data_IF_198348943855
#
_entry.id   IF_198348943855
#
_cell.length_a   1.000
_cell.length_b   1.000
_cell.length_c   1.000
_cell.angle_alpha   90.00
_cell.angle_beta   90.00
_cell.angle_gamma   90.00
#
_symmetry.space_group_name_H-M   'P 1'
#
loop_
_entity.id
_entity.type
_entity.pdbx_description
1 polymer ?
#
# COMPACT_ATOMS: atom_id res chain seq x y z
N UNK A 1 0.66 -3.51 -25.22
CA UNK A 1 1.13 -2.61 -24.51
C UNK A 1 0.82 -1.26 -24.73
N UNK A 2 0.04 -0.59 -23.78
CA UNK A 2 -0.72 0.84 -23.34
C UNK A 2 -0.20 1.55 -23.43
N UNK A 3 -0.80 2.67 -24.82
CA UNK A 3 0.39 3.63 -25.07
C UNK A 3 -0.11 4.71 -24.19
N UNK A 4 0.89 5.91 -23.95
CA UNK A 4 0.50 6.80 -23.40
C UNK A 4 0.06 6.52 -22.00
N UNK A 5 0.00 5.71 -21.59
CA UNK A 5 0.28 5.98 -19.92
C UNK A 5 0.99 6.34 -19.38
N UNK A 6 0.44 6.99 -18.02
CA UNK A 6 0.93 8.15 -16.99
C UNK A 6 1.82 6.68 -16.43
N UNK A 7 3.06 6.41 -16.25
CA UNK A 7 3.51 5.63 -15.65
C UNK A 7 3.30 6.20 -14.25
N UNK A 8 3.52 7.12 -13.73
CA UNK A 8 3.63 7.89 -12.57
C UNK A 8 2.58 8.30 -11.61
N UNK A 9 0.92 7.77 -12.18
CA UNK A 9 0.05 7.94 -11.60
C UNK A 9 -0.23 6.38 -10.89
N UNK A 10 0.30 6.98 -9.48
CA UNK A 10 -0.19 5.93 -8.51
C UNK A 10 -1.66 6.14 -8.03
N UNK A 11 -2.81 7.06 -8.41
CA UNK A 11 -4.09 6.91 -8.12
C UNK A 11 -4.58 5.89 -9.07
N UNK A 12 -4.19 6.04 -10.68
CA UNK A 12 -4.94 4.82 -11.23
C UNK A 12 -4.61 3.25 -10.55
N UNK A 13 -3.29 2.99 -9.68
CA UNK A 13 -2.57 2.36 -9.28
C UNK A 13 -3.23 1.65 -8.32
N UNK A 14 -4.01 2.51 -7.07
CA UNK A 14 -4.89 2.62 -6.27
C UNK A 14 -5.94 2.35 -6.63
N UNK A 15 -6.77 3.05 -7.78
CA UNK A 15 -7.94 2.29 -8.03
C UNK A 15 -7.87 0.71 -8.80
N UNK A 16 -7.45 0.37 -9.32
CA UNK A 16 -6.72 -1.13 -9.64
C UNK A 16 -7.24 -2.06 -8.64
N UNK A 17 -6.31 -1.80 -7.62
CA UNK A 17 -6.45 -2.77 -6.52
C UNK A 17 -7.30 -2.43 -5.30
N UNK A 18 -8.53 -1.21 -5.66
CA UNK A 18 -9.63 -1.24 -5.15
C UNK A 18 -10.73 -2.28 -4.99
N UNK A 19 -11.18 -2.40 -3.70
CA UNK A 19 -12.18 -3.47 -3.40
C UNK A 19 -13.48 -3.09 -4.67
N UNK A 20 -13.96 -1.57 -4.75
CA UNK A 20 -14.74 -1.59 -5.68
C UNK A 20 -14.43 -2.47 -7.15
N UNK A 21 -13.34 -1.89 -7.42
CA UNK A 21 -12.71 -2.27 -9.06
C UNK A 21 -12.72 -3.47 -8.88
N UNK A 22 -12.22 -4.32 -7.69
CA UNK A 22 -12.14 -6.11 -8.02
C UNK A 22 -13.32 -6.68 -7.79
N UNK A 23 -14.35 -5.82 -7.31
CA UNK A 23 -15.75 -6.24 -7.05
C UNK A 23 -16.77 -6.47 -8.14
N UNK A 24 -16.39 -5.45 -9.25
CA UNK A 24 -16.49 -5.38 -10.28
C UNK A 24 -15.97 -6.49 -11.54
N UNK A 25 -14.94 -6.05 -11.51
CA UNK A 25 -14.04 -7.23 -12.14
C UNK A 25 -14.57 -8.67 -11.81
N UNK A 26 -14.86 -9.06 -10.63
CA UNK A 26 -14.88 -10.39 -10.31
C UNK A 26 -16.52 -10.73 -11.02
N UNK A 27 -17.17 -10.09 -10.67
CA UNK A 27 -18.62 -10.28 -11.44
C UNK A 27 -18.78 -10.01 -12.96
N UNK A 28 -17.66 -9.51 -13.46
CA UNK A 28 -17.37 -9.61 -15.32
C UNK A 28 -16.75 -10.89 -15.33
N UNK A 29 -15.90 -11.21 -15.14
CA UNK A 29 -14.78 -12.68 -14.68
C UNK A 29 -15.34 -14.05 -14.12
N UNK A 30 -16.13 -13.77 -13.82
CA UNK A 30 -16.56 -15.07 -12.47
C UNK A 30 -16.70 -16.21 -13.52
N UNK A 31 -17.32 -16.30 -14.68
CA UNK A 31 -17.64 -17.28 -15.78
C UNK A 31 -16.34 -17.84 -16.18
N UNK A 32 -14.93 -17.56 -16.03
CA UNK A 32 -13.98 -18.32 -16.58
C UNK A 32 -12.61 -18.14 -15.03
N UNK A 33 -12.22 -19.65 -15.26
CA UNK A 33 -11.77 -20.34 -14.18
C UNK A 33 -10.37 -19.56 -14.48
N UNK A 34 -9.45 -19.48 -15.57
CA UNK A 34 -8.23 -19.03 -15.46
C UNK A 34 -7.91 -17.14 -15.18
N UNK A 35 -9.25 -16.85 -14.75
CA UNK A 35 -8.62 -15.09 -14.37
C UNK A 35 -9.12 -15.38 -13.11
N UNK A 36 -9.07 -16.75 -11.91
CA UNK A 36 -8.95 -16.83 -10.61
C UNK A 36 -7.78 -16.06 -9.93
N UNK A 37 -6.27 -16.45 -10.73
CA UNK A 37 -5.30 -16.53 -10.20
C UNK A 37 -5.10 -15.18 -10.24
N UNK A 38 -5.30 -14.38 -11.15
CA UNK A 38 -4.98 -12.82 -11.47
C UNK A 38 -5.87 -12.20 -10.11
N UNK A 39 -7.08 -12.22 -10.05
CA UNK A 39 -8.32 -11.70 -8.98
C UNK A 39 -7.05 -11.81 -7.67
N UNK A 40 -7.00 -12.92 -7.45
CA UNK A 40 -6.15 -13.42 -6.06
C UNK A 40 -5.20 -12.31 -5.97
N UNK A 41 -3.98 -13.05 -7.06
CA UNK A 41 -2.90 -11.78 -6.63
C UNK A 41 -3.18 -10.21 -6.83
N UNK A 42 -4.28 -9.76 -7.26
CA UNK A 42 -4.73 -8.47 -7.23
C UNK A 42 -5.12 -8.67 -5.79
N UNK A 43 -5.81 -8.88 -5.57
CA UNK A 43 -6.23 -8.98 -4.07
C UNK A 43 -5.30 -8.83 -2.99
N UNK A 44 -3.89 -10.01 -2.88
CA UNK A 44 -3.18 -9.39 -2.19
C UNK A 44 -2.31 -9.07 -2.21
N UNK A 45 -1.85 -7.92 -3.25
CA UNK A 45 -1.00 -7.14 -3.46
C UNK A 45 -1.54 -5.89 -3.08
N UNK A 46 -3.17 -5.54 -3.47
CA UNK A 46 -4.00 -4.58 -2.88
C UNK A 46 -3.92 -4.91 -0.70
N UNK A 47 -4.22 -5.57 -0.52
CA UNK A 47 -3.93 -5.81 0.67
C UNK A 47 -3.00 -5.56 1.66
N UNK A 48 -1.68 -6.07 0.71
CA UNK A 48 -0.45 -5.22 1.33
C UNK A 48 -0.13 -4.14 1.48
N UNK A 49 -0.58 -3.22 0.27
CA UNK A 49 -0.91 -1.86 -0.12
C UNK A 49 -2.33 -1.30 0.97
N UNK A 50 -3.08 -1.84 1.08
CA UNK A 50 -3.70 -0.98 2.05
C UNK A 50 -3.37 -1.34 3.42
N UNK A 51 -2.46 -2.49 3.71
CA UNK A 51 -2.08 -2.70 5.54
C UNK A 51 -1.12 -1.30 5.79
N UNK A 52 -0.84 -0.68 4.65
CA UNK A 52 0.09 1.00 5.20
C UNK A 52 -1.04 2.19 4.70
N UNK A 53 -1.35 2.11 3.73
CA UNK A 53 -2.22 3.18 3.70
C UNK A 53 -3.78 3.46 3.82
N UNK A 54 -4.54 2.69 4.53
CA UNK A 54 -5.59 2.70 4.84
C UNK A 54 -5.35 2.70 6.13
N UNK A 55 -6.77 4.66 6.45
CA UNK A 55 -6.57 5.29 7.79
C UNK A 55 -6.99 4.46 9.15
N UNK A 56 -8.31 3.08 8.56
CA UNK A 56 -9.40 2.76 9.36
C UNK A 56 -9.09 1.61 10.04
N UNK A 57 -8.26 0.82 9.48
CA UNK A 57 -7.79 -0.59 9.40
C UNK A 57 -7.12 -0.57 11.00
N UNK A 58 -7.57 -1.44 12.18
CA UNK A 58 -7.00 -1.53 13.17
C UNK A 58 -5.52 -2.38 13.03
N UNK A 59 -4.49 -2.17 14.19
CA UNK A 59 -3.28 -3.12 13.69
C UNK A 59 -3.25 -4.76 13.73
N UNK A 60 -4.45 -5.00 14.39
CA UNK A 60 -4.66 -6.33 13.83
C UNK A 60 -5.03 -7.06 13.08
N UNK A 61 -6.11 -6.00 12.24
CA UNK A 61 -6.35 -6.48 10.59
C UNK A 61 -4.78 -6.16 10.02
N UNK A 62 -4.36 -4.90 9.83
CA UNK A 62 -2.86 -4.80 9.21
C UNK A 62 -2.23 -6.15 9.72
N UNK A 63 -1.90 -6.94 10.37
CA UNK A 63 -0.96 -7.55 10.66
C UNK A 63 -1.89 -8.68 10.11
N UNK A 64 -2.78 -9.63 10.32
CA UNK A 64 -3.91 -10.07 9.15
C UNK A 64 -3.64 -10.04 7.70
N UNK A 65 -3.35 -8.93 7.06
CA UNK A 65 -3.12 -8.94 5.88
C UNK A 65 -1.46 -9.19 5.71
N UNK A 66 -0.68 -8.87 5.93
CA UNK A 66 0.33 -8.65 5.64
C UNK A 66 0.87 -10.24 5.86
N UNK A 67 0.40 -10.74 6.62
CA UNK A 67 0.99 -12.33 6.83
C UNK A 67 0.12 -13.11 5.73
N UNK A 68 -1.22 -12.94 5.70
CA UNK A 68 -1.59 -13.52 4.45
C UNK A 68 -0.82 -13.56 3.33
N UNK A 69 -0.80 -12.33 3.07
CA UNK A 69 0.04 -12.06 1.80
C UNK A 69 1.59 -12.60 1.37
N UNK A 70 2.32 -12.32 3.00
CA UNK A 70 3.64 -13.28 2.84
C UNK A 70 3.31 -14.68 2.52
N UNK A 71 2.39 -15.56 3.39
CA UNK A 71 2.21 -17.07 3.83
C UNK A 71 1.89 -17.03 1.49
N UNK A 72 1.20 -16.69 1.13
CA UNK A 72 0.33 -16.70 -0.29
C UNK A 72 1.56 -16.77 -1.30
N UNK A 73 2.27 -15.10 -0.91
CA UNK A 73 3.56 -15.08 -2.24
C UNK A 73 4.67 -16.63 -2.08
N UNK A 74 4.87 -16.85 -0.53
CA UNK A 74 5.82 -18.35 -0.06
C UNK A 74 5.33 -19.19 -1.18
N UNK A 75 3.68 -19.92 -0.93
CA UNK A 75 3.25 -20.87 -1.23
C UNK A 75 3.12 -21.09 -2.77
N UNK A 76 3.22 -19.57 -3.30
CA UNK A 76 3.20 -19.55 -5.14
C UNK A 76 4.73 -19.36 -5.15
N UNK A 77 5.73 -19.40 -4.82
CA UNK A 77 7.14 -19.59 -4.91
C UNK A 77 7.72 -20.66 -4.75
N UNK A 78 6.78 -21.20 -3.81
CA UNK A 78 7.07 -22.95 -3.76
C UNK A 78 6.39 -23.75 -4.63
N UNK A 79 5.38 -23.44 -5.04
CA UNK A 79 4.80 -23.97 -6.11
C UNK A 79 4.80 -23.94 -7.52
N UNK A 80 5.81 -22.83 -7.94
CA UNK A 80 6.60 -22.29 -8.90
C UNK A 80 7.63 -23.31 -8.88
N UNK A 81 8.61 -23.72 -7.95
CA UNK A 81 10.00 -24.12 -7.90
C UNK A 81 10.05 -25.72 -7.62
N UNK A 82 8.19 -25.82 -7.37
CA UNK A 82 7.72 -27.62 -7.48
C UNK A 82 7.89 -28.12 -8.93
N UNK A 83 7.01 -27.33 -9.38
CA UNK A 83 7.00 -27.11 -11.13
C UNK A 83 8.22 -27.37 -11.75
N UNK A 84 9.19 -26.41 -11.84
CA UNK A 84 10.69 -26.24 -12.08
C UNK A 84 10.91 -27.46 -11.90
N UNK A 85 11.07 -28.00 -10.53
CA UNK A 85 12.04 -29.65 -10.45
C UNK A 85 11.32 -30.61 -11.31
N UNK A 86 9.62 -30.52 -11.84
CA UNK A 86 9.63 -31.78 -12.65
C UNK A 86 9.14 -31.37 -13.90
N UNK A 87 9.81 -30.02 -14.68
CA UNK A 87 9.24 -29.65 -15.57
C UNK A 87 10.36 -28.45 -15.95
N UNK A 88 11.35 -28.68 -15.94
CA UNK A 88 13.26 -27.74 -16.10
C UNK A 88 13.09 -26.96 -16.78
N UNK A 89 12.52 -27.04 -17.96
CA UNK A 89 12.14 -26.34 -19.50
C UNK A 89 11.48 -25.12 -19.66
N UNK A 90 10.66 -25.56 -19.07
CA UNK A 90 9.09 -24.70 -18.65
C UNK A 90 9.37 -23.67 -17.70
N UNK A 91 9.18 -24.13 -16.44
CA UNK A 91 9.23 -23.17 -15.01
C UNK A 91 10.78 -22.90 -14.65
N UNK A 92 10.51 -21.47 -14.15
CA UNK A 92 11.76 -21.39 -13.38
C UNK A 92 10.76 -20.47 -12.65
N UNK A 93 11.02 -19.87 -11.70
CA UNK A 93 11.67 -18.57 -10.68
C UNK A 93 11.27 -17.33 -11.02
N UNK A 94 12.80 -17.10 -11.67
CA UNK A 94 12.46 -15.84 -12.63
C UNK A 94 12.00 -15.68 -14.19
N UNK A 95 11.44 -16.51 -14.30
CA UNK A 95 10.38 -16.41 -15.44
C UNK A 95 8.52 -16.33 -15.00
N UNK A 96 8.24 -17.06 -14.09
CA UNK A 96 6.94 -17.45 -13.72
C UNK A 96 7.01 -17.03 -12.15
N UNK A 97 7.68 -16.15 -11.58
CA UNK A 97 7.25 -15.67 -10.23
C UNK A 97 7.46 -14.30 -10.61
N UNK A 98 6.96 -13.40 -9.51
CA UNK A 98 7.86 -12.03 -9.49
C UNK A 98 9.14 -12.24 -9.51
N UNK A 99 9.36 -10.80 -10.27
CA UNK A 99 11.04 -10.54 -10.17
C UNK A 99 11.45 -10.72 -8.58
N UNK A 100 12.52 -10.96 -8.63
CA UNK A 100 13.41 -11.16 -7.61
C UNK A 100 13.46 -9.86 -6.48
N UNK A 101 13.78 -8.95 -6.88
CA UNK A 101 13.59 -7.24 -6.03
C UNK A 101 12.29 -6.72 -5.76
N UNK A 102 11.14 -7.32 -6.52
CA UNK A 102 9.86 -7.03 -5.96
C UNK A 102 9.31 -8.54 -4.58
N UNK A 103 10.00 -9.34 -4.80
CA UNK A 103 9.45 -9.94 -4.18
C UNK A 103 10.41 -9.64 -2.93
N UNK A 104 11.24 -9.21 -2.81
CA UNK A 104 12.35 -8.83 -1.95
C UNK A 104 11.45 -7.10 -0.87
N UNK A 105 11.14 -6.52 -1.93
CA UNK A 105 10.42 -5.57 -1.37
C UNK A 105 9.45 -5.96 -0.81
N UNK A 106 8.41 -6.68 -1.25
CA UNK A 106 7.24 -7.16 -0.40
C UNK A 106 7.34 -7.98 0.81
N UNK A 107 8.50 -8.39 0.69
CA UNK A 107 8.74 -9.29 2.21
C UNK A 107 9.32 -8.44 3.02
N UNK A 108 9.77 -7.57 2.75
CA UNK A 108 10.24 -6.60 3.59
C UNK A 108 9.12 -5.72 3.88
N UNK A 109 8.18 -5.29 3.48
CA UNK A 109 6.92 -4.28 4.03
C UNK A 109 6.54 -5.64 4.88
N UNK A 110 6.02 -6.91 4.90
CA UNK A 110 5.67 -7.32 5.67
C UNK A 110 6.12 -7.34 7.06
N UNK A 111 7.44 -7.66 6.56
CA UNK A 111 8.29 -7.91 7.91
C UNK A 111 8.21 -6.47 8.64
N UNK A 112 8.23 -5.46 8.59
CA UNK A 112 8.51 -4.10 8.66
C UNK A 112 7.12 -3.40 9.20
N UNK A 113 6.20 -3.87 8.39
CA UNK A 113 4.68 -3.35 9.16
C UNK A 113 4.66 -4.23 10.41
N UNK A 114 5.10 -5.70 10.78
CA UNK A 114 5.02 -6.57 11.99
C UNK A 114 5.91 -5.65 13.10
N UNK A 115 6.98 -5.11 12.61
CA UNK A 115 8.20 -4.60 13.50
C UNK A 115 7.99 -3.28 13.78
N UNK A 116 7.01 -2.92 12.95
CA UNK A 116 6.73 -1.04 13.31
C UNK A 116 5.47 -1.20 14.45
N UNK A 117 4.47 -2.36 14.30
CA UNK A 117 3.35 -2.34 15.10
C UNK A 117 4.05 -2.74 16.54
N UNK A 118 5.27 -4.07 16.62
CA UNK A 118 5.56 -3.96 17.77
C UNK A 118 6.19 -2.98 18.56
N UNK A 119 7.38 -2.14 17.96
CA UNK A 119 8.07 -1.12 18.57
C UNK A 119 7.06 0.00 19.02
N UNK A 120 6.01 0.12 17.85
CA UNK A 120 5.14 1.35 19.00
C UNK A 120 4.55 0.94 19.98
N UNK A 121 3.60 -0.72 19.87
CA UNK A 121 3.40 -1.02 21.40
C UNK A 121 4.53 -0.73 22.11
N UNK A 122 5.49 -1.47 22.20
CA UNK A 122 6.54 -1.14 23.43
C UNK A 122 7.23 0.28 23.68
N UNK A 123 7.20 1.50 22.63
CA UNK A 123 7.97 2.63 23.14
C UNK A 123 6.91 3.61 22.69
N UNK A 124 5.60 3.69 22.03
CA UNK A 124 4.65 4.52 22.09
C UNK A 124 3.62 4.56 22.08
N UNK A 125 2.98 3.72 23.23
CA UNK A 125 1.74 2.90 23.13
C UNK A 125 0.65 4.09 23.06
N UNK A 126 0.64 4.95 23.81
CA UNK A 126 -0.33 6.16 23.67
C UNK A 126 -0.46 7.12 22.44
N UNK A 127 0.05 6.65 21.51
CA UNK A 127 0.11 7.36 20.17
C UNK A 127 -0.22 6.07 19.12
N UNK A 128 -1.08 6.99 18.27
CA UNK A 128 -1.34 5.76 17.08
C UNK A 128 -0.70 5.78 16.59
N UNK A 129 -0.68 4.26 15.75
CA UNK A 129 -0.05 4.19 14.35
C UNK A 129 -0.41 4.96 13.29
N UNK A 130 0.08 5.61 12.45
CA UNK A 130 0.14 6.40 11.28
C UNK A 130 0.95 5.66 10.14
N UNK A 131 0.56 4.57 9.74
CA UNK A 131 1.48 3.51 8.37
C UNK A 131 1.44 4.26 7.25
N UNK A 132 0.71 5.01 7.22
CA UNK A 132 0.25 5.90 5.47
C UNK A 132 1.60 7.09 5.56
N UNK A 133 2.05 7.51 7.20
CA UNK A 133 3.00 8.68 7.64
C UNK A 133 4.45 8.11 6.88
N UNK A 134 4.88 6.81 7.06
CA UNK A 134 6.10 6.00 6.77
C UNK A 134 6.40 6.62 5.19
N UNK A 135 5.45 6.58 3.98
CA UNK A 135 5.87 7.15 2.98
C UNK A 135 7.00 7.90 2.54
N UNK A 136 7.32 8.11 1.18
CA UNK A 136 7.92 9.28 0.91
C UNK A 136 6.87 10.42 0.59
N UNK A 137 5.43 9.84 0.27
CA UNK A 137 4.85 10.89 -0.61
C UNK A 137 5.14 12.41 0.11
N UNK A 138 5.20 12.56 1.41
CA UNK A 138 5.62 14.33 1.63
C UNK A 138 6.29 14.93 1.14
N UNK A 139 7.60 14.39 0.82
CA UNK A 139 8.56 14.45 0.02
C UNK A 139 8.21 14.81 -1.51
N UNK A 140 7.63 14.11 -1.90
CA UNK A 140 6.68 14.58 -3.54
C UNK A 140 5.82 15.72 -3.33
N UNK A 141 4.97 15.87 -2.76
CA UNK A 141 4.57 16.74 -2.32
C UNK A 141 5.52 17.99 -1.88
N UNK A 142 5.97 18.07 -1.28
CA UNK A 142 6.81 19.20 -1.40
C UNK A 142 7.73 19.36 -2.20
N UNK A 143 8.07 18.90 -3.15
CA UNK A 143 8.53 18.80 -4.36
C UNK A 143 8.02 19.47 -5.22
N UNK A 144 6.53 18.63 -5.18
CA UNK A 144 5.18 19.26 -6.36
C UNK A 144 4.93 20.85 -6.10
N UNK A 145 5.16 21.31 -4.76
CA UNK A 145 4.84 22.37 -4.37
C UNK A 145 6.08 23.25 -4.99
N UNK A 146 7.37 22.95 -4.72
CA UNK A 146 8.49 23.77 -5.18
C UNK A 146 8.01 23.82 -6.44
N UNK A 147 7.85 22.63 -7.48
CA UNK A 147 8.05 22.96 -9.02
C UNK A 147 6.36 24.22 -9.68
N UNK A 148 5.42 23.66 -8.96
CA UNK A 148 4.47 24.90 -8.95
C UNK A 148 5.07 26.42 -8.88
N UNK A 149 6.12 26.75 -8.10
CA UNK A 149 6.34 28.01 -7.91
C UNK A 149 7.32 28.34 -9.15
N UNK A 150 8.53 27.46 -8.87
CA UNK A 150 9.91 26.99 -10.38
C UNK A 150 9.63 26.42 -10.99
N UNK A 151 9.52 25.64 -12.12
CA UNK A 151 9.09 23.93 -12.75
C UNK A 151 10.45 23.14 -12.85
N UNK A 152 11.78 24.10 -12.81
CA UNK A 152 13.12 23.55 -12.93
C UNK A 152 13.81 24.75 -11.72
N UNK A 153 14.02 24.39 -10.88
CA UNK A 153 14.95 25.60 -9.30
C UNK A 153 16.16 24.50 -9.34
N UNK A 154 17.03 25.81 -9.07
CA UNK A 154 18.58 25.28 -8.85
C UNK A 154 18.41 24.87 -7.07
N UNK A 155 19.22 24.28 -6.65
CA UNK A 155 19.53 24.18 -5.44
C UNK A 155 19.62 25.74 -4.61
N UNK A 156 19.75 26.50 -4.66
CA UNK A 156 19.85 27.75 -4.05
C UNK A 156 18.27 28.31 -4.30
N UNK A 157 17.54 27.95 -5.21
CA UNK A 157 16.40 28.59 -5.63
C UNK A 157 14.83 28.07 -4.17
N UNK A 158 16.07 26.40 -4.55
CA UNK A 158 14.74 25.50 -3.71
C UNK A 158 15.00 26.62 -1.98
N UNK A 159 16.06 26.32 -1.17
CA UNK A 159 16.28 27.20 -0.19
C UNK A 159 15.98 27.98 0.12
N UNK A 160 15.40 29.30 -1.06
CA UNK A 160 14.61 30.23 -1.17
C UNK A 160 13.00 30.37 -0.98
N UNK A 161 12.76 28.90 -1.66
CA UNK A 161 11.28 28.53 -1.71
C UNK A 161 11.45 27.96 -0.47
N UNK A 162 11.42 27.14 -0.04
CA UNK A 162 11.23 26.46 1.45
C UNK A 162 10.21 27.45 2.63
N UNK A 163 10.97 28.38 2.52
CA UNK A 163 10.05 29.80 3.16
C UNK A 163 8.55 29.99 2.75
N UNK A 164 8.07 30.00 1.14
CA UNK A 164 7.04 30.56 0.67
C UNK A 164 6.41 29.09 1.03
N UNK A 165 6.65 28.11 0.81
CA UNK A 165 6.28 26.69 0.72
C UNK A 165 5.74 26.64 2.40
N UNK A 166 5.85 26.75 3.56
CA UNK A 166 5.94 26.97 4.87
C UNK A 166 4.62 27.71 4.75
N UNK A 167 4.94 28.80 4.24
CA UNK A 167 3.89 29.77 4.20
C UNK A 167 2.30 29.50 4.05
N UNK A 168 2.51 28.70 2.54
CA UNK A 168 1.33 28.06 1.77
C UNK A 168 0.76 27.02 2.41
N UNK A 169 1.84 26.00 2.79
CA UNK A 169 1.55 24.98 3.99
C UNK A 169 0.57 25.12 5.20
N UNK A 170 1.60 26.48 5.58
CA UNK A 170 0.17 26.98 7.04
C UNK A 170 -1.18 27.43 6.88
N UNK A 171 -0.71 28.31 5.51
CA UNK A 171 -2.05 28.84 5.47
C UNK A 171 -3.46 27.57 5.22
N UNK A 172 -3.06 26.90 4.29
CA UNK A 172 -3.47 25.57 4.45
C UNK A 172 -3.76 24.61 5.96
N UNK A 173 -3.40 24.58 6.70
CA UNK A 173 -4.13 23.74 7.97
C UNK A 173 -4.39 24.86 8.48
N UNK A 174 -3.79 26.18 8.22
CA UNK A 174 -5.04 27.35 9.14
C UNK A 174 -6.41 27.47 8.39
N UNK A 175 -6.95 26.61 7.84
CA UNK A 175 -8.47 27.39 7.21
C UNK A 175 -8.53 28.11 6.56
N UNK A 176 -7.13 29.15 5.77
CA UNK A 176 -7.09 30.37 5.72
C UNK A 176 -7.73 30.36 3.73
N UNK A 177 -7.55 29.36 3.34
CA UNK A 177 -7.80 28.56 1.94
C UNK A 177 -8.85 27.66 1.71
N UNK A 178 -9.72 28.01 1.67
CA UNK A 178 -10.97 26.68 1.48
C UNK A 178 -10.51 26.41 0.02
N UNK A 179 -9.75 25.78 -0.06
CA UNK A 179 -9.24 24.74 -1.93
C UNK A 179 -10.85 24.08 -1.76
N UNK A 180 -12.33 24.31 -2.62
CA UNK A 180 -13.18 23.27 -2.56
C UNK A 180 -13.32 22.72 -3.42
N UNK A 181 -12.47 22.34 -4.50
CA UNK A 181 -12.07 21.49 -5.16
C UNK A 181 -11.83 19.88 -5.11
N UNK A 182 -12.04 19.23 -4.41
CA UNK A 182 -11.40 17.71 -4.19
C UNK A 182 -11.83 17.23 -5.46
N UNK A 183 -11.16 17.90 -6.31
CA UNK A 183 -11.25 16.71 -7.77
C UNK A 183 -10.12 15.91 -7.88
N UNK A 184 -10.38 14.85 -7.51
CA UNK A 184 -9.74 13.36 -7.80
C UNK A 184 -9.05 14.00 -9.62
N UNK A 185 -7.24 13.63 -9.17
CA UNK A 185 -6.33 13.53 -10.24
C UNK A 185 -6.99 13.73 -11.54
N UNK A 186 -7.00 15.16 -11.75
CA UNK A 186 -6.52 15.44 -13.12
C UNK A 186 -5.03 16.18 -13.52
N UNK A 187 -4.24 15.31 -14.35
CA UNK A 187 -2.65 15.32 -14.36
C UNK A 187 -2.52 16.70 -14.09
N UNK A 188 -2.85 17.59 -14.31
CA UNK A 188 -2.42 19.17 -14.72
C UNK A 188 -3.35 20.34 -13.29
N UNK A 189 -3.91 19.61 -12.22
CA UNK A 189 -3.72 20.12 -11.25
C UNK A 189 -3.04 20.08 -9.92
N UNK A 190 -2.35 21.08 -9.40
CA UNK A 190 -1.31 20.48 -8.41
C UNK A 190 -1.77 19.61 -7.13
N UNK A 191 -0.49 18.99 -6.65
CA UNK A 191 -0.61 17.93 -5.30
C UNK A 191 -1.34 18.61 -4.32
N UNK A 192 -2.57 17.78 -3.82
CA UNK A 192 -3.52 17.74 -2.71
C UNK A 192 -2.97 17.30 -1.48
N UNK A 193 -2.90 18.48 -0.88
CA UNK A 193 -1.88 17.80 0.41
C UNK A 193 -3.16 17.39 1.36
N UNK A 194 -4.13 15.97 1.10
CA UNK A 194 -4.53 14.90 2.39
C UNK A 194 -4.21 14.77 3.41
N UNK A 195 -2.72 14.99 3.88
CA UNK A 195 -1.76 14.18 4.98
C UNK A 195 -2.90 14.20 6.37
N UNK A 196 -3.23 15.80 6.41
CA UNK A 196 -4.08 15.55 7.43
C UNK A 196 -5.73 16.09 7.57
N UNK A 197 -6.31 16.01 6.40
CA UNK A 197 -7.45 15.75 6.53
C UNK A 197 -8.08 14.76 7.96
N UNK A 198 -9.02 15.89 8.52
CA UNK A 198 -9.31 14.80 9.82
C UNK A 198 -8.56 15.49 11.24
N UNK A 199 -9.07 15.85 12.25
CA UNK A 199 -8.28 16.57 13.72
C UNK A 199 -7.92 15.30 13.96
N UNK A 200 -6.68 15.04 14.66
CA UNK A 200 -5.71 14.13 14.90
C UNK A 200 -6.74 13.63 16.24
N UNK A 201 -6.90 14.64 16.54
CA UNK A 201 -8.13 14.11 18.03
C UNK A 201 -9.50 12.91 17.54
N UNK A 202 -9.82 13.05 16.02
CA UNK A 202 -10.82 12.54 15.85
C UNK A 202 -10.19 10.91 14.74
N UNK A 203 -8.72 10.62 14.91
CA UNK A 203 -7.97 9.92 14.74
C UNK A 203 -8.74 8.50 15.41
N UNK A 204 -9.26 7.22 14.35
CA UNK A 204 -9.88 5.94 14.67
C UNK A 204 -8.83 5.68 16.30
N UNK A 205 -10.07 5.63 16.93
CA UNK A 205 -9.19 4.80 18.58
C UNK A 205 -8.85 3.24 18.23
N UNK A 206 -8.97 2.48 16.85
CA UNK A 206 -8.67 1.27 16.77
C UNK A 206 -7.24 1.47 16.48
N UNK A 207 -7.22 2.63 15.88
CA UNK A 207 -5.36 2.65 15.69
C UNK A 207 -4.41 2.93 16.85
N UNK A 208 -5.08 2.73 18.04
CA UNK A 208 -4.16 2.97 19.37
C UNK A 208 -4.69 1.16 20.48
N UNK A 209 -5.28 0.53 19.26
CA UNK A 209 -5.56 -0.95 20.25
C UNK A 209 -3.88 -1.79 19.46
N UNK A 210 -3.46 -2.33 20.50
CA UNK A 210 -2.66 -3.12 20.31
C UNK A 210 -2.70 -4.21 20.37
N UNK A 211 -2.03 -5.08 19.47
CA UNK A 211 -1.97 -6.60 19.59
C UNK A 211 -0.93 -7.29 20.69
N UNK A 212 -1.67 -8.23 21.55
CA UNK A 212 -0.47 -8.52 22.29
C UNK A 212 0.12 -9.73 21.28
N UNK A 213 1.46 -10.43 22.30
CA UNK A 213 1.79 -11.65 21.36
C UNK A 213 0.73 -12.48 21.19
N UNK A 214 0.47 -13.19 22.35
CA UNK A 214 -0.56 -14.20 21.56
C UNK A 214 -1.59 -14.17 20.70
N UNK A 215 -2.11 -12.85 20.65
CA UNK A 215 -2.74 -12.33 19.85
C UNK A 215 -1.99 -12.19 18.14
N UNK A 216 -0.62 -11.54 18.23
CA UNK A 216 -0.10 -12.02 16.98
C UNK A 216 -0.07 -13.14 16.55
N UNK A 217 0.33 -14.41 17.34
CA UNK A 217 0.18 -16.17 17.21
C UNK A 217 -1.01 -16.47 16.35
N UNK A 218 -2.09 -16.26 17.47
CA UNK A 218 -3.27 -16.51 16.69
C UNK A 218 -3.71 -15.61 15.30
N UNK A 219 -3.52 -14.91 14.93
CA UNK A 219 -3.55 -14.18 14.07
C UNK A 219 -2.26 -14.80 12.48
N UNK A 220 -1.48 -15.31 12.90
CA UNK A 220 -0.48 -15.98 12.42
C UNK A 220 -1.28 -17.44 11.98
N UNK A 221 -1.55 -17.40 12.87
CA UNK A 221 -1.79 -19.15 12.09
C UNK A 221 -3.14 -18.82 11.77
N UNK A 222 -4.11 -18.03 11.55
CA UNK A 222 -5.26 -17.97 11.14
C UNK A 222 -5.41 -17.48 9.44
N UNK A 223 -4.28 -16.48 9.11
CA UNK A 223 -3.24 -16.06 8.33
C UNK A 223 -3.10 -16.58 7.29
N UNK A 224 -2.70 -18.00 8.20
CA UNK A 224 -1.48 -19.19 7.52
C UNK A 224 -3.11 -20.06 6.55
N UNK A 225 -4.31 -20.29 7.84
CA UNK A 225 -5.27 -20.73 7.06
C UNK A 225 -5.89 -20.39 5.89
N UNK A 226 -6.00 -19.25 5.79
CA UNK A 226 -6.72 -17.87 4.95
C UNK A 226 -5.95 -18.22 3.76
N UNK A 227 -4.39 -18.13 3.48
CA UNK A 227 -3.35 -18.17 2.33
C UNK A 227 -3.29 -19.43 1.84
N UNK A 228 -3.58 -20.53 2.60
CA UNK A 228 -3.88 -21.84 1.76
C UNK A 228 -5.29 -22.05 1.31
N UNK A 229 -6.58 -21.25 1.47
CA UNK A 229 -8.19 -21.60 1.50
C UNK A 229 -7.66 -20.81 -0.31
N UNK A 230 -6.67 -19.86 -0.42
CA UNK A 230 -6.77 -18.66 -1.03
C UNK A 230 -5.66 -19.51 -2.30
N UNK A 231 -4.74 -19.74 -2.38
CA UNK A 231 -3.89 -21.19 -2.27
C UNK A 231 -4.84 -22.14 -3.30
N UNK A 232 -5.43 -22.82 -2.93
CA UNK A 232 -5.81 -23.91 -3.38
C UNK A 232 -7.57 -23.41 -3.76
N UNK A 233 -7.86 -22.22 -4.17
CA UNK A 233 -8.61 -21.56 -5.01
C UNK A 233 -8.54 -21.73 -6.61
N UNK A 234 -7.13 -21.68 -6.35
CA UNK A 234 -5.89 -21.16 -7.89
C UNK A 234 -5.14 -22.66 -8.18
N UNK A 235 -5.50 -24.01 -7.14
CA UNK A 235 -5.18 -25.15 -7.19
C UNK A 235 -3.39 -25.23 -7.10
N UNK A 236 -2.68 -24.87 -6.27
CA UNK A 236 -1.33 -24.58 -6.15
C UNK A 236 -1.43 -25.17 -4.72
#
# INVERSE_FOLDING_TARGET
DVLNVNKQDDGATYQLFSHEFLYKVSQTLNSDSKNKGLLIYLFIIGELIDSYLNRDISNHERIKMVIIGSFFLRIWKQYIQNAANKYEEIFSNDRNFLAHQTYEILSFLVDSMILLIIAHREYYNTMPLLSWMHGSEACEHFFGMARQHLSDFTYADLIYLISKIRHVTNAYYNSTVINSNFEYKTSRVGYICDYFEGNVNDLNSNLKIWPTDDEIRALINDAYKEANALAKCVSM
#
